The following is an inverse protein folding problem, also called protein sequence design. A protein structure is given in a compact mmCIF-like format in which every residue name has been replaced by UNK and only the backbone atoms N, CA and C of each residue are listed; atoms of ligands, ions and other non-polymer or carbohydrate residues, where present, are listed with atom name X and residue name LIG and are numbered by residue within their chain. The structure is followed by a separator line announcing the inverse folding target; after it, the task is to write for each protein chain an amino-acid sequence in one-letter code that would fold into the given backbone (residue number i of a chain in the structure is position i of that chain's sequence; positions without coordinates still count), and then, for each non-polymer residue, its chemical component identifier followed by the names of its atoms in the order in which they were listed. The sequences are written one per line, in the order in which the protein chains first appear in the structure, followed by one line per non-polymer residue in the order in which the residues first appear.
data_IF_224921813738
#
_entry.id   IF_224921813738
#
_cell.length_a   1.000
_cell.length_b   1.000
_cell.length_c   1.000
_cell.angle_alpha   90.00
_cell.angle_beta   90.00
_cell.angle_gamma   90.00
#
_symmetry.space_group_name_H-M   'P 1'
#
loop_
_entity.id
_entity.type
_entity.pdbx_description
1 polymer ?
#
# COMPACT_ATOMS: atom_id res chain seq x y z
N UNK A 1 -27.52 -9.25 -68.99
CA UNK A 1 -26.26 -9.06 -69.14
C UNK A 1 -25.20 -8.34 -67.90
N UNK A 2 -24.17 -8.90 -67.71
CA UNK A 2 -23.56 -8.90 -66.20
C UNK A 2 -24.11 -9.85 -65.19
N UNK A 3 -23.12 -10.82 -64.88
CA UNK A 3 -22.57 -10.70 -63.52
C UNK A 3 -22.00 -10.33 -63.16
N UNK A 4 -22.07 -10.35 -61.47
CA UNK A 4 -20.73 -9.86 -60.85
C UNK A 4 -20.70 -11.09 -59.69
N UNK A 5 -19.47 -11.64 -59.45
CA UNK A 5 -19.08 -12.46 -59.11
C UNK A 5 -18.62 -12.46 -57.35
N UNK A 6 -19.28 -12.75 -56.20
CA UNK A 6 -18.90 -12.52 -55.05
C UNK A 6 -17.79 -13.28 -55.01
N UNK A 7 -16.37 -12.92 -54.56
CA UNK A 7 -15.43 -13.61 -54.20
C UNK A 7 -15.18 -14.08 -53.37
N UNK A 8 -15.37 -15.32 -52.37
CA UNK A 8 -15.24 -15.84 -51.28
C UNK A 8 -14.09 -15.97 -50.83
N UNK A 9 -13.48 -15.14 -50.02
CA UNK A 9 -12.14 -15.08 -49.16
C UNK A 9 -12.74 -16.71 -48.35
N UNK A 10 -11.57 -17.64 -49.10
CA UNK A 10 -10.91 -18.79 -48.46
C UNK A 10 -10.47 -18.72 -47.33
N UNK A 11 -10.59 -19.45 -45.68
CA UNK A 11 -9.28 -18.89 -44.92
C UNK A 11 -8.26 -19.82 -44.70
N UNK A 12 -7.55 -19.13 -44.70
CA UNK A 12 -6.00 -19.17 -44.61
C UNK A 12 -5.57 -21.08 -43.58
N UNK A 13 -5.25 -21.95 -44.22
CA UNK A 13 -4.58 -23.59 -43.61
C UNK A 13 -3.58 -23.31 -43.08
N UNK A 14 -3.40 -21.91 -42.88
CA UNK A 14 -1.58 -22.31 -42.91
C UNK A 14 -1.26 -21.38 -41.12
N UNK A 15 -2.55 -21.41 -40.34
CA UNK A 15 -2.56 -20.97 -39.05
C UNK A 15 -2.95 -21.99 -38.41
N UNK A 16 -3.45 -22.95 -39.09
CA UNK A 16 -3.62 -24.31 -38.40
C UNK A 16 -2.55 -25.10 -38.16
N UNK A 17 -1.97 -25.46 -38.95
CA UNK A 17 -0.49 -26.48 -39.25
C UNK A 17 0.75 -25.84 -38.08
N UNK A 18 0.37 -24.36 -37.33
CA UNK A 18 1.53 -23.71 -36.09
C UNK A 18 1.02 -24.30 -35.50
N UNK A 19 0.31 -25.06 -34.66
CA UNK A 19 -0.27 -25.04 -33.52
C UNK A 19 -0.55 -26.93 -33.36
N UNK A 20 -0.92 -27.03 -33.88
CA UNK A 20 -0.65 -28.74 -33.93
C UNK A 20 0.71 -29.45 -33.48
N UNK A 21 1.91 -28.99 -33.52
CA UNK A 21 3.42 -29.64 -33.30
C UNK A 21 3.09 -29.57 -32.07
N UNK A 22 3.08 -27.85 -31.43
CA UNK A 22 3.12 -27.64 -29.82
C UNK A 22 2.22 -28.41 -29.17
N UNK A 23 0.76 -28.71 -29.60
CA UNK A 23 0.03 -29.62 -29.04
C UNK A 23 0.56 -30.95 -29.44
N UNK A 24 0.75 -31.53 -30.25
CA UNK A 24 1.90 -32.58 -30.21
C UNK A 24 3.06 -32.83 -28.93
N UNK A 25 3.74 -31.88 -29.03
CA UNK A 25 5.05 -31.97 -27.56
C UNK A 25 4.09 -31.96 -26.47
N UNK A 26 2.96 -31.35 -26.28
CA UNK A 26 2.99 -31.36 -24.94
C UNK A 26 1.65 -32.52 -24.58
N UNK A 27 1.92 -33.11 -25.59
CA UNK A 27 1.09 -34.87 -25.32
C UNK A 27 2.28 -36.10 -24.89
N UNK A 28 3.22 -35.74 -26.00
CA UNK A 28 4.07 -36.79 -26.14
C UNK A 28 4.80 -36.60 -24.70
N UNK A 29 4.58 -35.73 -24.03
CA UNK A 29 5.42 -35.58 -22.69
C UNK A 29 4.38 -36.75 -21.68
N UNK A 30 3.38 -37.06 -22.00
CA UNK A 30 2.72 -37.63 -21.33
C UNK A 30 2.48 -39.74 -21.49
N UNK A 31 3.26 -39.93 -22.56
CA UNK A 31 3.30 -40.84 -22.97
C UNK A 31 4.67 -41.99 -22.68
N UNK A 32 5.79 -41.44 -22.02
CA UNK A 32 7.11 -42.54 -21.36
C UNK A 32 6.77 -42.31 -19.29
N UNK A 33 6.39 -43.50 -19.36
CA UNK A 33 6.52 -44.24 -17.99
C UNK A 33 6.08 -43.60 -16.89
N UNK A 34 5.77 -44.21 -15.69
CA UNK A 34 5.36 -43.66 -14.37
C UNK A 34 6.07 -42.44 -14.18
N UNK A 35 5.37 -41.46 -14.52
CA UNK A 35 5.72 -40.26 -13.90
C UNK A 35 6.64 -40.16 -12.53
N UNK A 36 7.79 -39.63 -12.46
CA UNK A 36 8.46 -39.90 -11.00
C UNK A 36 8.14 -38.82 -10.06
N UNK A 37 7.91 -39.38 -8.69
CA UNK A 37 7.72 -38.11 -7.81
C UNK A 37 7.99 -36.97 -7.76
N UNK A 38 9.51 -36.60 -8.75
CA UNK A 38 9.51 -35.60 -8.79
C UNK A 38 9.07 -34.53 -9.90
N UNK A 39 8.35 -35.50 -11.34
CA UNK A 39 8.02 -34.59 -12.05
C UNK A 39 6.49 -34.15 -11.78
N UNK A 40 5.83 -34.87 -10.99
CA UNK A 40 4.41 -34.90 -10.07
C UNK A 40 4.77 -33.64 -9.06
N UNK A 41 5.75 -33.30 -8.58
CA UNK A 41 5.94 -32.19 -7.68
C UNK A 41 6.12 -31.05 -8.03
N UNK A 42 6.67 -31.14 -9.53
CA UNK A 42 7.02 -29.76 -10.09
C UNK A 42 5.74 -29.55 -11.04
N UNK A 43 5.04 -30.24 -11.28
CA UNK A 43 3.81 -29.75 -12.28
C UNK A 43 2.41 -29.58 -11.31
N UNK A 44 2.88 -29.77 -9.63
CA UNK A 44 1.98 -29.35 -8.72
C UNK A 44 2.53 -28.30 -8.60
N UNK A 45 3.65 -27.70 -8.09
CA UNK A 45 4.08 -26.72 -7.66
C UNK A 45 3.78 -25.28 -8.85
N UNK A 46 4.08 -25.88 -9.65
CA UNK A 46 3.50 -24.76 -10.80
C UNK A 46 2.21 -24.13 -10.86
N UNK A 47 1.50 -25.34 -11.01
CA UNK A 47 0.31 -25.61 -10.93
C UNK A 47 -0.96 -24.25 -9.82
N UNK A 48 0.13 -24.46 -8.75
CA UNK A 48 -0.38 -23.91 -7.25
C UNK A 48 0.30 -22.46 -7.38
N UNK A 49 1.57 -22.12 -7.48
CA UNK A 49 1.98 -21.10 -7.93
C UNK A 49 1.49 -20.06 -8.36
N UNK A 50 1.21 -20.73 -9.94
CA UNK A 50 0.28 -19.66 -10.64
C UNK A 50 -0.91 -19.49 -10.44
N UNK A 51 -1.66 -19.69 -9.79
CA UNK A 51 -3.08 -19.71 -9.60
C UNK A 51 -2.74 -18.74 -8.61
N UNK A 52 -2.21 -18.97 -7.62
CA UNK A 52 -1.69 -17.63 -6.30
C UNK A 52 -1.35 -16.03 -6.90
N UNK A 53 -0.23 -16.35 -8.16
CA UNK A 53 0.27 -15.17 -8.58
C UNK A 53 -1.14 -14.72 -9.47
N UNK A 54 -1.59 -15.40 -10.26
CA UNK A 54 -3.12 -14.78 -10.77
C UNK A 54 -3.60 -14.18 -10.10
N UNK A 55 -3.88 -14.27 -8.92
CA UNK A 55 -5.24 -14.07 -7.99
C UNK A 55 -4.29 -12.37 -7.18
N UNK A 56 -3.21 -12.58 -6.86
CA UNK A 56 -2.30 -10.93 -6.57
C UNK A 56 -2.23 -10.00 -7.79
N UNK A 57 -1.89 -10.38 -9.08
CA UNK A 57 -1.86 -10.18 -10.07
C UNK A 57 -3.30 -9.38 -10.90
N UNK A 58 -4.16 -10.25 -10.37
CA UNK A 58 -5.39 -9.43 -10.74
C UNK A 58 -5.56 -7.99 -10.07
N UNK A 59 -5.41 -8.09 -8.47
CA UNK A 59 -5.54 -7.10 -7.94
C UNK A 59 -5.11 -5.79 -8.03
N UNK A 60 -3.67 -6.05 -8.85
CA UNK A 60 -2.40 -4.72 -9.06
C UNK A 60 -2.85 -4.35 -10.73
N UNK A 61 -3.88 -5.08 -11.32
CA UNK A 61 -3.91 -5.07 -12.78
C UNK A 61 -3.06 -5.54 -13.73
N UNK A 62 -1.97 -6.64 -13.35
CA UNK A 62 -1.10 -6.84 -14.23
C UNK A 62 -1.06 -8.74 -13.82
N UNK A 63 -2.30 -9.73 -14.53
CA UNK A 63 -2.35 -11.00 -14.02
C UNK A 63 -1.52 -11.85 -14.40
N UNK A 64 -0.79 -11.18 -15.89
CA UNK A 64 0.08 -11.89 -16.81
C UNK A 64 1.22 -11.82 -15.92
N UNK A 65 2.29 -10.70 -15.30
CA UNK A 65 3.14 -10.69 -14.21
C UNK A 65 3.28 -11.91 -13.21
N UNK A 66 1.82 -11.26 -12.50
CA UNK A 66 1.77 -12.45 -10.94
C UNK A 66 1.54 -13.61 -11.52
N UNK A 67 1.34 -14.15 -12.44
CA UNK A 67 1.30 -15.54 -13.19
C UNK A 67 2.64 -16.11 -13.17
N UNK A 68 3.06 -15.14 -13.44
CA UNK A 68 4.92 -15.32 -13.92
C UNK A 68 6.01 -15.76 -13.43
N UNK A 69 5.53 -15.01 -12.06
CA UNK A 69 6.04 -14.81 -10.52
C UNK A 69 5.59 -15.83 -9.80
N UNK A 70 4.42 -16.15 -9.72
CA UNK A 70 3.35 -17.37 -9.25
C UNK A 70 4.39 -18.91 -9.50
N UNK A 71 4.37 -19.10 -10.69
CA UNK A 71 4.86 -19.52 -12.18
C UNK A 71 6.43 -20.01 -11.57
N UNK A 72 7.27 -18.92 -11.56
CA UNK A 72 8.94 -19.13 -11.21
C UNK A 72 8.98 -19.45 -9.62
N UNK A 73 8.48 -19.04 -8.67
CA UNK A 73 8.33 -19.58 -7.69
C UNK A 73 7.55 -20.63 -7.13
N UNK A 74 6.47 -21.36 -7.62
CA UNK A 74 6.09 -22.41 -7.94
C UNK A 74 6.97 -23.70 -8.39
N UNK A 75 7.90 -23.35 -9.85
CA UNK A 75 8.83 -24.37 -10.38
C UNK A 75 9.88 -24.77 -9.34
N UNK A 76 10.28 -23.68 -8.39
CA UNK A 76 11.76 -23.85 -7.73
C UNK A 76 10.93 -24.54 -6.34
N UNK A 77 10.12 -24.41 -6.27
CA UNK A 77 9.32 -25.34 -4.17
C UNK A 77 9.36 -26.63 -5.24
N UNK A 78 8.86 -27.18 -6.36
CA UNK A 78 8.54 -28.09 -6.89
C UNK A 78 9.84 -28.87 -7.67
N UNK A 79 11.10 -28.78 -7.47
CA UNK A 79 12.39 -29.26 -8.03
C UNK A 79 12.86 -29.79 -7.28
N UNK A 80 12.59 -29.78 -5.82
CA UNK A 80 13.91 -30.27 -4.53
C UNK A 80 12.93 -31.52 -4.12
N UNK A 81 13.67 -32.60 -4.26
CA UNK A 81 13.40 -34.18 -4.13
C UNK A 81 14.56 -33.83 -2.50
N UNK A 82 13.48 -34.97 -1.41
CA UNK A 82 14.36 -35.01 0.11
C UNK A 82 13.90 -33.94 1.12
N UNK A 83 15.30 -33.97 1.49
CA UNK A 83 15.38 -33.29 2.76
C UNK A 83 14.86 -31.41 2.36
N UNK A 84 15.49 -31.17 0.82
CA UNK A 84 15.43 -29.93 0.06
C UNK A 84 13.43 -30.10 -0.06
N UNK A 85 12.50 -31.06 0.15
CA UNK A 85 11.44 -30.76 -0.13
C UNK A 85 10.82 -30.26 1.45
N UNK A 86 10.93 -30.58 2.65
CA UNK A 86 10.92 -30.04 3.55
C UNK A 86 11.23 -28.79 3.94
N UNK A 87 12.47 -28.53 3.45
CA UNK A 87 12.88 -27.05 3.66
C UNK A 87 11.72 -25.99 2.75
N UNK A 88 11.11 -26.63 0.95
CA UNK A 88 10.53 -26.16 0.35
C UNK A 88 9.12 -25.58 1.17
N UNK A 89 8.30 -26.74 1.66
CA UNK A 89 7.11 -26.64 1.99
C UNK A 89 7.41 -25.68 3.58
N UNK A 90 8.47 -25.77 4.05
CA UNK A 90 8.25 -24.70 5.12
C UNK A 90 8.59 -22.73 4.77
N UNK A 91 9.51 -23.18 3.39
CA UNK A 91 8.97 -21.40 3.20
C UNK A 91 8.63 -21.37 2.19
N UNK A 92 7.64 -21.90 1.43
CA UNK A 92 6.17 -21.62 1.12
C UNK A 92 5.01 -20.91 2.14
N UNK A 93 5.14 -22.11 3.56
CA UNK A 93 4.10 -22.06 4.33
C UNK A 93 4.80 -20.27 4.86
N UNK A 94 5.70 -20.15 5.12
CA UNK A 94 6.75 -18.76 5.14
C UNK A 94 6.19 -17.61 5.02
N UNK A 95 6.09 -17.37 3.41
CA UNK A 95 5.21 -17.00 2.38
C UNK A 95 4.34 -16.65 2.22
N UNK A 96 3.25 -17.57 2.79
CA UNK A 96 1.89 -17.52 2.51
C UNK A 96 1.65 -16.88 3.85
N UNK A 97 2.30 -17.49 5.06
CA UNK A 97 2.27 -16.44 6.37
C UNK A 97 2.22 -14.96 6.07
N UNK A 98 3.46 -14.39 5.47
CA UNK A 98 4.26 -13.03 5.57
C UNK A 98 2.59 -12.67 4.48
N UNK A 99 2.43 -13.05 3.15
CA UNK A 99 1.11 -12.66 2.36
C UNK A 99 0.15 -12.39 3.48
N UNK A 100 -0.47 -13.24 3.84
CA UNK A 100 -2.04 -13.41 4.83
C UNK A 100 -1.62 -12.11 5.82
N UNK A 101 -0.59 -12.06 6.47
CA UNK A 101 -0.20 -10.83 7.07
C UNK A 101 -0.32 -9.49 7.03
N UNK A 102 0.37 -9.25 5.55
CA UNK A 102 0.12 -8.07 4.94
C UNK A 102 -1.09 -8.02 4.44
N UNK A 103 -2.00 -8.96 3.94
CA UNK A 103 -3.40 -8.62 3.35
C UNK A 103 -3.97 -8.29 4.54
N UNK A 104 -3.68 -8.84 5.77
CA UNK A 104 -4.59 -7.86 6.83
C UNK A 104 -4.10 -6.44 7.44
N UNK A 105 -3.23 -6.51 7.27
CA UNK A 105 -2.63 -5.20 7.55
C UNK A 105 -3.44 -4.06 6.47
N UNK A 106 -2.96 -4.28 4.90
CA UNK A 106 -3.83 -3.32 4.29
C UNK A 106 -5.43 -3.72 4.37
N UNK A 107 -6.31 -4.52 4.96
CA UNK A 107 -7.67 -4.29 4.94
C UNK A 107 -7.65 -3.40 6.53
N UNK A 108 -6.96 -3.48 7.49
CA UNK A 108 -6.80 -2.59 8.41
C UNK A 108 -6.82 -1.21 8.22
N UNK A 109 -5.77 -1.06 7.32
CA UNK A 109 -5.46 0.35 6.85
C UNK A 109 -6.86 0.81 5.58
N UNK A 110 -7.35 0.10 5.18
CA UNK A 110 -8.74 0.35 4.28
C UNK A 110 -9.78 0.75 5.07
N UNK A 111 -9.88 -0.07 6.37
CA UNK A 111 -10.74 0.25 7.44
C UNK A 111 -10.98 1.32 8.13
N UNK A 112 -9.35 1.73 8.59
CA UNK A 112 -9.20 2.87 9.06
C UNK A 112 -9.49 3.84 8.46
N UNK A 113 -8.56 3.97 7.32
CA UNK A 113 -9.17 5.18 6.26
C UNK A 113 -10.69 5.81 5.71
N UNK A 114 -11.45 3.95 6.08
CA UNK A 114 -12.88 4.51 5.51
C UNK A 114 -13.29 5.67 6.19
N UNK A 115 -13.10 4.88 7.93
CA UNK A 115 -13.97 5.26 8.84
C UNK A 115 -13.32 7.22 9.36
N UNK A 116 -12.09 7.56 9.09
CA UNK A 116 -11.24 9.16 8.96
C UNK A 116 -11.95 9.46 8.43
N UNK A 117 -12.31 9.44 7.05
CA UNK A 117 -12.52 9.83 5.85
C UNK A 117 -14.54 9.82 5.61
N UNK A 118 -15.02 9.13 6.95
CA UNK A 118 -16.42 9.25 7.26
C UNK A 118 -16.86 10.29 8.07
N UNK A 119 -16.12 10.73 8.87
CA UNK A 119 -15.71 11.71 9.89
C UNK A 119 -14.76 13.02 9.62
N UNK A 120 -15.20 13.35 8.30
CA UNK A 120 -14.50 14.37 7.82
C UNK A 120 -13.45 15.00 7.36
N UNK A 121 -12.10 13.55 8.15
CA UNK A 121 -10.23 13.67 8.27
C UNK A 121 -9.86 13.85 6.97
N UNK A 122 -9.18 14.47 6.71
CA UNK A 122 -7.90 14.23 5.47
C UNK A 122 -7.23 13.31 6.19
N UNK A 123 -7.07 12.05 5.09
CA UNK A 123 -6.62 10.47 5.87
C UNK A 123 -5.68 9.92 4.83
N UNK A 124 -4.79 9.37 4.29
CA UNK A 124 -4.07 9.23 3.36
C UNK A 124 -3.40 7.84 3.50
N UNK A 125 -2.89 7.04 2.59
CA UNK A 125 -2.26 5.77 2.83
C UNK A 125 -0.45 6.24 2.56
N UNK A 126 -0.01 6.07 3.32
CA UNK A 126 2.19 6.14 3.32
C UNK A 126 2.41 4.28 3.82
N UNK A 127 3.76 4.75 3.09
CA UNK A 127 4.72 3.41 3.69
C UNK A 127 4.58 3.46 5.14
N UNK A 128 4.64 4.23 6.06
CA UNK A 128 5.16 4.37 7.26
C UNK A 128 3.98 4.00 8.03
N UNK A 129 2.24 3.91 7.31
CA UNK A 129 0.79 3.47 7.57
C UNK A 129 0.17 4.93 7.29
N UNK A 130 -0.88 5.11 8.10
CA UNK A 130 -2.33 5.88 7.81
C UNK A 130 -1.45 7.52 8.11
N UNK A 131 -1.47 8.30 7.09
CA UNK A 131 -1.47 9.29 8.03
C UNK A 131 -3.21 10.36 8.12
N UNK A 132 -3.15 11.05 9.18
CA UNK A 132 -4.22 11.79 8.87
C UNK A 132 -3.49 13.55 9.43
N UNK A 133 -4.47 14.41 8.60
CA UNK A 133 -3.76 15.26 8.47
C UNK A 133 -4.25 16.60 8.99
N UNK A 134 -3.85 17.66 9.63
CA UNK A 134 -4.93 18.15 10.60
C UNK A 134 -4.39 19.92 10.17
N UNK A 135 -4.58 20.40 9.36
CA UNK A 135 -4.31 21.67 8.48
C UNK A 135 -4.04 22.81 9.57
N UNK A 136 -3.28 24.13 9.50
CA UNK A 136 -2.77 25.03 10.20
C UNK A 136 -4.36 25.79 11.02
N UNK A 137 -5.28 25.66 10.45
CA UNK A 137 -6.70 26.65 10.95
C UNK A 137 -7.40 25.78 12.02
N UNK A 138 -6.30 25.04 12.05
CA UNK A 138 -7.00 24.02 13.25
C UNK A 138 -6.43 24.66 14.53
N UNK A 139 -5.53 25.28 14.76
CA UNK A 139 -4.80 26.32 15.51
C UNK A 139 -5.50 27.47 16.01
N UNK A 140 -5.11 28.23 17.27
CA UNK A 140 -5.40 30.07 17.45
C UNK A 140 -4.49 30.70 16.11
N UNK A 141 -4.64 31.69 16.19
CA UNK A 141 -3.44 32.58 15.25
C UNK A 141 -2.18 32.80 15.91
N UNK A 142 -1.41 32.51 15.45
CA UNK A 142 0.40 32.29 15.71
C UNK A 142 0.28 31.56 16.93
N UNK A 143 -0.23 30.48 17.93
CA UNK A 143 -0.30 29.94 18.52
C UNK A 143 -0.19 27.91 18.44
N UNK A 144 0.05 27.80 19.67
CA UNK A 144 -0.79 26.52 19.51
C UNK A 144 -1.31 25.53 19.92
N UNK A 145 -2.24 26.76 20.61
CA UNK A 145 -4.12 26.36 21.19
C UNK A 145 -4.44 25.95 20.08
N UNK A 146 -5.49 24.65 20.39
CA UNK A 146 -5.81 23.85 19.24
C UNK A 146 -7.83 24.69 19.44
N UNK A 147 -8.47 24.92 18.60
CA UNK A 147 -9.47 25.46 18.33
C UNK A 147 -10.57 24.48 18.75
N UNK A 148 -11.82 25.40 19.26
CA UNK A 148 -13.09 23.41 19.35
C UNK A 148 -13.39 23.02 18.45
N UNK A 149 -12.36 23.45 17.26
CA UNK A 149 -12.93 22.73 15.80
C UNK A 149 -12.00 21.50 16.08
N UNK A 150 -10.25 21.83 16.35
CA UNK A 150 -9.10 21.12 16.45
C UNK A 150 -9.65 19.81 17.33
N UNK A 151 -10.24 20.46 18.49
CA UNK A 151 -10.52 19.65 19.78
C UNK A 151 -11.05 18.45 19.37
N UNK A 152 -12.29 18.92 18.48
CA UNK A 152 -12.99 17.70 18.15
C UNK A 152 -12.77 16.61 16.92
N UNK A 153 -11.88 17.23 16.42
CA UNK A 153 -11.01 16.57 14.86
C UNK A 153 -10.03 15.63 15.72
N UNK A 154 -9.63 16.19 17.02
CA UNK A 154 -8.65 15.39 17.70
C UNK A 154 -9.11 14.12 18.18
N UNK A 155 -10.50 14.51 18.98
CA UNK A 155 -11.39 13.65 19.46
C UNK A 155 -11.74 12.49 18.30
N UNK A 156 -12.35 12.73 17.51
CA UNK A 156 -12.71 11.50 16.17
C UNK A 156 -11.34 10.73 16.34
N UNK A 157 -10.14 11.43 15.86
CA UNK A 157 -9.07 10.77 15.47
C UNK A 157 -8.93 9.46 16.66
N UNK A 158 -9.01 10.03 17.94
CA UNK A 158 -8.60 9.69 18.96
C UNK A 158 -9.37 8.09 19.38
N UNK A 159 -10.67 8.41 19.25
CA UNK A 159 -11.80 7.44 19.01
C UNK A 159 -11.69 6.16 18.19
N UNK A 160 -10.98 6.71 16.62
CA UNK A 160 -11.18 5.84 15.81
C UNK A 160 -10.01 5.47 15.52
N UNK A 161 -8.25 5.58 16.54
CA UNK A 161 -7.41 5.07 16.66
C UNK A 161 -7.87 3.93 17.66
N UNK A 162 -8.22 4.21 18.45
CA UNK A 162 -8.42 3.46 19.96
C UNK A 162 -9.35 2.03 19.22
N UNK A 163 -10.25 2.53 18.66
CA UNK A 163 -11.18 1.39 18.12
C UNK A 163 -10.92 0.59 17.17
N UNK A 164 -10.21 0.86 16.21
CA UNK A 164 -9.59 0.51 14.77
C UNK A 164 -8.96 -0.03 14.41
N UNK A 165 -7.35 0.64 15.44
CA UNK A 165 -6.28 0.51 15.25
C UNK A 165 -5.56 0.35 16.99
N UNK A 166 -6.16 -0.79 17.98
CA UNK A 166 -5.71 -0.26 18.96
C UNK A 166 -4.13 -1.15 19.15
N UNK A 167 -3.23 -0.61 20.40
CA UNK A 167 -2.20 -1.17 19.96
C UNK A 167 -1.00 -0.46 18.79
N UNK A 168 -1.47 0.12 18.05
CA UNK A 168 -0.88 0.79 16.86
C UNK A 168 0.54 2.40 17.63
N UNK A 169 1.40 2.53 17.15
CA UNK A 169 1.99 3.47 17.73
C UNK A 169 1.52 4.82 16.70
N UNK A 170 1.44 6.08 17.38
CA UNK A 170 0.81 7.17 16.90
C UNK A 170 2.28 8.22 16.81
N UNK A 171 2.72 8.58 15.40
CA UNK A 171 3.51 9.99 15.60
C UNK A 171 2.91 10.67 15.29
N UNK A 172 2.94 11.89 15.86
CA UNK A 172 2.48 13.02 15.63
C UNK A 172 3.83 14.53 15.12
N UNK A 173 3.44 14.96 14.11
CA UNK A 173 4.77 15.31 13.30
C UNK A 173 3.93 17.07 13.10
N UNK A 174 5.02 17.77 13.62
CA UNK A 174 4.60 19.40 13.32
C UNK A 174 5.30 20.01 12.32
N UNK A 175 4.91 20.37 11.81
CA UNK A 175 5.37 21.21 10.24
C UNK A 175 5.19 22.83 10.13
N UNK A 176 5.68 24.02 9.78
CA UNK A 176 5.53 25.52 9.64
C UNK A 176 5.59 25.70 8.04
N UNK A 177 5.54 26.55 7.27
CA UNK A 177 6.01 27.33 6.07
C UNK A 177 7.82 27.77 6.38
N UNK A 178 8.08 28.07 5.71
CA UNK A 178 9.32 28.98 5.75
C UNK A 178 9.41 30.62 6.05
N UNK A 179 8.15 30.75 6.40
CA UNK A 179 8.56 32.68 6.87
C UNK A 179 8.60 32.27 8.40
N UNK A 180 9.67 33.28 8.78
CA UNK A 180 9.88 33.21 10.33
C UNK A 180 11.17 32.78 10.44
N UNK A 181 12.28 32.76 11.36
CA UNK A 181 13.50 32.28 12.15
C UNK A 181 13.28 30.77 11.94
N UNK A 182 14.18 29.99 11.51
CA UNK A 182 14.52 28.50 11.46
C UNK A 182 14.10 27.78 13.07
N UNK A 183 14.41 28.46 14.02
CA UNK A 183 14.71 27.96 15.35
C UNK A 183 13.08 27.90 15.72
N UNK A 184 12.16 29.69 15.22
CA UNK A 184 11.36 29.68 15.61
C UNK A 184 10.24 28.54 15.42
N UNK A 185 10.48 28.05 13.74
CA UNK A 185 9.39 27.37 13.42
C UNK A 185 9.62 25.98 13.77
N UNK A 186 10.82 26.01 14.24
CA UNK A 186 11.19 24.22 15.28
C UNK A 186 10.53 24.40 16.31
N UNK A 187 10.58 25.73 17.14
CA UNK A 187 9.67 25.23 18.53
C UNK A 187 8.16 25.51 18.29
N UNK A 188 7.28 26.45 17.21
CA UNK A 188 6.28 26.49 16.74
C UNK A 188 5.47 25.21 16.44
N UNK A 189 6.06 24.27 15.62
CA UNK A 189 6.32 22.94 15.63
C UNK A 189 5.75 21.81 16.51
N UNK A 190 6.92 21.81 16.98
CA UNK A 190 7.21 21.23 18.20
C UNK A 190 6.13 21.25 19.39
N UNK A 191 5.91 22.56 19.92
CA UNK A 191 4.70 22.98 20.63
C UNK A 191 3.26 22.62 20.00
N UNK A 192 3.05 22.34 18.50
CA UNK A 192 1.64 21.90 18.11
C UNK A 192 1.62 20.57 18.38
N UNK A 193 2.63 20.12 17.76
CA UNK A 193 2.55 18.53 17.62
C UNK A 193 2.30 17.62 19.51
N UNK A 194 3.05 18.38 20.51
CA UNK A 194 2.57 17.94 21.93
C UNK A 194 1.38 18.62 22.14
N UNK A 195 0.66 19.68 21.35
CA UNK A 195 -0.58 19.47 22.09
C UNK A 195 -1.80 18.48 21.36
N UNK A 196 -1.54 18.46 20.32
CA UNK A 196 -2.33 17.21 19.09
C UNK A 196 -1.96 15.75 20.39
N UNK A 197 -0.88 15.28 20.59
CA UNK A 197 -0.37 14.33 21.19
C UNK A 197 -1.10 13.87 22.28
N UNK A 198 -0.99 15.42 22.98
CA UNK A 198 -1.85 15.46 24.66
C UNK A 198 -3.59 14.93 24.36
N UNK A 199 -3.66 15.99 23.56
CA UNK A 199 -5.09 15.59 23.37
C UNK A 199 -5.56 14.07 22.29
N UNK A 200 -4.67 13.32 21.96
CA UNK A 200 -4.87 12.31 21.46
C UNK A 200 -5.44 11.13 22.68
N UNK A 201 -3.93 11.46 23.64
CA UNK A 201 -4.10 10.33 24.92
C UNK A 201 -4.97 10.83 26.03
N UNK A 202 -5.48 12.25 26.09
CA UNK A 202 -6.76 12.18 26.36
C UNK A 202 -8.40 11.97 26.40
N UNK A 203 -7.94 11.34 24.81
CA UNK A 203 -9.39 10.40 24.40
C UNK A 203 -9.19 9.23 23.83
N UNK A 204 -8.46 8.93 24.80
CA UNK A 204 -8.04 7.32 25.02
C UNK A 204 -6.94 6.49 23.98
N UNK A 205 -5.89 7.55 24.04
CA UNK A 205 -4.77 6.82 23.06
C UNK A 205 -3.73 6.33 23.87
N UNK A 206 -3.18 5.11 24.42
CA UNK A 206 -2.37 5.42 25.28
C UNK A 206 -1.14 6.13 24.61
N UNK A 207 -0.96 6.79 25.90
CA UNK A 207 0.00 7.30 26.48
C UNK A 207 1.56 6.77 26.08
N UNK A 208 1.77 5.67 25.63
CA UNK A 208 3.63 5.17 25.94
C UNK A 208 3.18 5.09 24.72
N UNK A 209 2.11 4.99 23.73
CA UNK A 209 2.11 4.79 22.13
C UNK A 209 2.25 5.90 21.24
N UNK A 210 2.00 7.01 21.79
CA UNK A 210 2.10 8.28 21.42
C UNK A 210 3.63 8.98 21.03
N UNK A 211 4.08 9.55 20.15
CA UNK A 211 5.36 10.08 20.34
C UNK A 211 5.02 11.33 19.09
N UNK A 212 5.56 12.72 20.09
CA UNK A 212 5.70 14.01 18.90
C UNK A 212 6.63 14.28 18.73
N UNK A 213 7.09 15.22 17.36
CA UNK A 213 7.99 16.04 17.11
C UNK A 213 7.69 17.01 16.27
N UNK A 214 8.54 18.19 16.43
CA UNK A 214 8.43 19.41 15.14
C UNK A 214 9.56 19.01 14.49
N UNK A 215 9.20 19.63 13.32
CA UNK A 215 10.15 19.17 12.38
C UNK A 215 10.14 20.52 11.53
N UNK A 216 9.27 21.91 11.56
CA UNK A 216 9.84 23.41 11.45
C UNK A 216 9.17 23.21 9.69
N UNK A 217 10.22 24.01 8.91
CA UNK A 217 10.14 24.11 8.02
C UNK A 217 10.96 23.05 6.67
N UNK A 218 11.38 22.41 7.93
CA UNK A 218 12.24 21.17 6.81
C UNK A 218 11.90 20.04 5.76
N UNK A 219 10.57 19.74 5.84
CA UNK A 219 9.53 18.77 4.99
C UNK A 219 8.44 19.47 4.05
N UNK A 220 8.41 20.68 3.56
CA UNK A 220 7.57 21.09 3.09
C UNK A 220 6.66 20.35 1.93
N UNK A 221 5.22 19.79 1.49
CA UNK A 221 4.47 19.22 0.94
C UNK A 221 4.14 20.08 -0.19
N UNK A 222 4.24 21.42 -0.56
CA UNK A 222 4.27 22.24 -1.54
C UNK A 222 4.86 23.03 -1.61
N UNK A 223 5.46 24.04 -2.68
CA UNK A 223 6.61 24.81 -2.63
C UNK A 223 5.89 26.13 -1.92
N UNK A 224 7.00 26.97 -1.22
CA UNK A 224 6.60 28.58 -0.40
C UNK A 224 6.53 28.93 -1.20
N UNK A 225 6.98 29.11 -2.13
CA UNK A 225 7.77 30.48 -3.20
C UNK A 225 6.94 29.83 -4.52
N UNK A 226 6.15 30.56 -5.74
CA UNK A 226 6.41 30.49 -7.58
C UNK A 226 7.59 29.97 -7.78
N UNK A 227 7.75 29.52 -9.06
CA UNK A 227 8.85 29.03 -10.21
C UNK A 227 9.48 30.67 -10.37
N UNK A 228 8.43 31.91 -10.68
CA UNK A 228 8.98 32.94 -10.68
C UNK A 228 9.55 33.43 -9.18
N UNK A 229 9.97 33.24 -8.52
CA UNK A 229 10.22 33.64 -6.94
C UNK A 229 8.96 34.23 -6.20
N UNK A 230 8.03 34.81 -6.38
CA UNK A 230 7.33 34.73 -5.91
C UNK A 230 6.23 34.19 -5.20
N UNK A 231 5.94 34.97 -3.68
CA UNK A 231 5.25 34.15 -2.36
C UNK A 231 3.68 33.49 -3.42
N UNK A 232 4.11 32.15 -2.67
CA UNK A 232 2.66 31.10 -3.01
C UNK A 232 2.42 30.63 -1.13
N UNK A 233 0.95 31.66 -1.15
CA UNK A 233 0.57 31.37 -0.15
C UNK A 233 0.26 30.08 0.00
N UNK A 234 -1.04 29.85 -1.05
CA UNK A 234 -1.19 28.29 -0.62
C UNK A 234 -0.34 27.25 -0.59
N UNK A 235 0.65 27.11 -1.40
CA UNK A 235 1.76 26.29 -0.46
C UNK A 235 2.19 26.34 0.26
N UNK A 236 2.20 27.54 1.32
CA UNK A 236 2.25 27.22 2.72
C UNK A 236 1.24 27.26 3.51
N UNK A 237 0.30 27.83 2.93
CA UNK A 237 -0.86 26.71 3.70
C UNK A 237 -0.38 25.31 3.91
N UNK A 238 -0.30 24.84 2.75
CA UNK A 238 -0.68 23.45 3.10
C UNK A 238 0.93 22.97 3.74
N UNK A 239 1.83 23.89 3.79
CA UNK A 239 2.76 23.33 4.62
C UNK A 239 2.45 23.01 6.49
N UNK A 240 1.89 24.54 6.58
CA UNK A 240 1.73 24.80 8.26
C UNK A 240 0.16 23.55 8.45
N UNK A 241 1.22 22.39 8.97
CA UNK A 241 0.16 21.36 9.19
C UNK A 241 0.85 20.46 10.25
N UNK A 242 -0.31 20.23 10.74
CA UNK A 242 0.32 18.63 12.18
C UNK A 242 -0.12 16.86 11.25
N UNK A 243 0.88 16.29 11.50
CA UNK A 243 0.28 14.92 10.69
C UNK A 243 0.06 14.03 11.88
N UNK A 244 -0.64 13.35 11.95
CA UNK A 244 -0.76 11.92 13.12
C UNK A 244 -0.93 11.10 12.26
N UNK A 245 0.49 10.33 12.21
CA UNK A 245 0.95 9.16 11.69
C UNK A 245 0.61 8.15 12.35
N UNK A 246 -0.37 6.96 11.97
CA UNK A 246 -0.67 5.99 12.76
C UNK A 246 -0.17 4.60 12.24
N UNK A 247 1.11 4.18 12.51
CA UNK A 247 2.38 2.99 12.24
C UNK A 247 1.75 2.10 11.50
N UNK A 248 2.37 0.88 11.02
CA UNK A 248 1.56 0.16 10.59
C UNK A 248 2.49 -1.22 11.84
#
# INVERSE_FOLDING_TARGET
MRSDQVKGSRPSRLRLLAVLPVIALLLASCASGPATQREKSTAAGVLIGAGAGAIIGNQSGDAGEGAAIGAALGALTGAAAGDQQQQARQRGQRIQRRLAVQERELERNRRLLARLRARDLSATESDRGVVVTLPDVLFEFGSSSLTRAAKRKTRDVADIVSTEAPGRRVMVEGHTDSIGAALYNQGLSERRARVVAESLSTHGVSPALVKAGGYGEKYPVAPNSHSDGSDNPTGRARNRRVEVVILN
#
